data_IF_118691160046
#
_entry.id   IF_118691160046
#
_cell.length_a   1.000
_cell.length_b   1.000
_cell.length_c   1.000
_cell.angle_alpha   90.00
_cell.angle_beta   90.00
_cell.angle_gamma   90.00
#
_symmetry.space_group_name_H-M   'P 1'
#
loop_
_entity.id
_entity.type
_entity.pdbx_description
1 polymer ?
#
# COMPACT_ATOMS: atom_id res chain seq x y z
N UNK A 1 13.29 -8.10 2.82
CA UNK A 1 14.27 -7.30 3.57
C UNK A 1 13.02 -5.57 3.29
N UNK A 2 13.55 -5.42 4.10
CA UNK A 2 13.05 -3.87 4.55
C UNK A 2 14.18 -2.44 4.36
N UNK A 3 14.31 -1.87 3.55
CA UNK A 3 14.94 -0.78 3.34
C UNK A 3 15.34 0.17 4.62
N UNK A 4 16.18 0.58 4.67
CA UNK A 4 16.43 1.90 5.95
C UNK A 4 15.45 3.08 5.96
N UNK A 5 15.47 3.64 4.80
CA UNK A 5 14.08 5.12 4.97
C UNK A 5 13.01 4.65 5.43
N UNK A 6 12.45 3.30 5.07
CA UNK A 6 11.14 2.67 4.99
C UNK A 6 11.19 2.54 6.57
N UNK A 7 12.15 1.80 7.15
CA UNK A 7 12.33 1.95 8.52
C UNK A 7 12.07 2.78 9.68
N UNK A 8 12.94 3.73 9.17
CA UNK A 8 12.81 4.93 9.55
C UNK A 8 11.40 5.99 9.78
N UNK A 9 11.05 5.70 8.63
CA UNK A 9 9.33 6.12 8.45
C UNK A 9 8.42 5.78 9.68
N UNK A 10 8.87 4.23 9.62
CA UNK A 10 8.04 3.46 10.83
C UNK A 10 8.10 3.57 12.15
N UNK A 11 9.28 4.27 12.41
CA UNK A 11 9.56 5.12 13.77
C UNK A 11 9.39 6.68 14.36
N UNK A 12 8.35 7.09 13.23
CA UNK A 12 7.93 8.49 13.09
C UNK A 12 6.75 8.41 13.78
N UNK A 13 5.71 7.50 13.59
CA UNK A 13 4.73 7.48 13.93
C UNK A 13 3.93 6.03 13.52
N UNK A 14 2.81 5.72 14.12
CA UNK A 14 2.15 4.10 13.66
C UNK A 14 1.42 4.50 12.30
N UNK A 15 0.92 6.27 12.09
CA UNK A 15 0.33 6.54 10.91
C UNK A 15 1.20 7.78 10.71
N UNK A 16 1.14 8.36 9.68
CA UNK A 16 1.52 9.62 8.70
C UNK A 16 -0.22 10.48 8.82
N UNK A 17 -0.23 11.03 9.43
CA UNK A 17 -1.07 12.11 9.17
C UNK A 17 -0.76 13.84 9.85
N UNK A 18 -1.45 14.59 9.05
CA UNK A 18 -1.58 16.21 9.41
C UNK A 18 -0.98 16.51 11.02
N UNK A 19 -1.53 15.77 11.90
CA UNK A 19 -1.11 15.86 13.60
C UNK A 19 0.28 15.61 13.96
N UNK A 20 1.06 15.12 13.08
CA UNK A 20 2.38 14.67 13.10
C UNK A 20 2.81 15.99 13.73
N UNK A 21 4.09 16.51 14.38
CA UNK A 21 4.96 17.83 14.05
C UNK A 21 6.13 17.40 12.86
N UNK A 22 6.12 19.45 13.22
CA UNK A 22 7.17 20.02 11.71
C UNK A 22 8.21 19.18 11.87
N UNK A 23 9.00 18.67 12.85
CA UNK A 23 9.96 17.87 12.83
C UNK A 23 9.61 16.65 11.80
N UNK A 24 9.02 15.79 12.81
CA UNK A 24 8.48 14.60 12.34
C UNK A 24 8.01 14.59 10.46
N UNK A 25 6.98 15.99 10.38
CA UNK A 25 6.62 15.57 9.00
C UNK A 25 8.20 16.48 8.02
N UNK A 26 8.69 16.50 8.03
CA UNK A 26 10.22 17.35 7.79
C UNK A 26 11.04 15.53 7.55
N UNK A 27 11.14 14.74 8.58
CA UNK A 27 11.74 13.55 9.08
C UNK A 27 11.44 12.83 8.00
N UNK A 28 10.09 12.62 7.44
CA UNK A 28 8.88 11.85 6.68
C UNK A 28 9.30 12.16 5.64
N UNK A 29 9.02 13.03 5.41
CA UNK A 29 9.36 13.58 3.50
C UNK A 29 10.73 13.83 3.11
N UNK A 30 11.94 13.74 4.18
CA UNK A 30 13.29 13.27 3.26
C UNK A 30 13.47 11.75 3.33
N UNK A 31 12.41 11.28 4.26
CA UNK A 31 12.71 9.59 4.19
C UNK A 31 12.41 8.94 2.76
N UNK A 32 10.88 9.69 2.09
CA UNK A 32 9.89 9.27 1.43
C UNK A 32 11.57 9.41 -0.12
N UNK A 33 11.65 10.99 -0.06
CA UNK A 33 12.90 11.11 -0.54
C UNK A 33 14.11 10.25 -1.29
N UNK A 34 14.32 9.83 0.21
CA UNK A 34 15.53 8.56 0.52
C UNK A 34 14.98 7.04 -0.26
N UNK A 35 13.55 7.06 -0.40
CA UNK A 35 13.55 5.55 -0.91
C UNK A 35 14.28 5.54 -2.14
N UNK A 36 14.48 3.78 -2.43
CA UNK A 36 15.27 3.02 -3.60
C UNK A 36 14.25 2.69 -4.24
N UNK A 37 14.11 2.91 -5.29
CA UNK A 37 13.12 2.48 -6.33
C UNK A 37 13.95 0.93 -7.39
N UNK A 38 12.80 -0.12 -7.79
CA UNK A 38 11.54 -0.29 -7.23
C UNK A 38 11.55 -0.82 -5.86
N UNK A 39 10.56 -0.05 -5.39
CA UNK A 39 10.01 -1.09 -3.93
C UNK A 39 9.83 -2.44 -4.00
N UNK A 40 10.47 -3.14 -3.11
CA UNK A 40 10.17 -4.67 -2.48
C UNK A 40 8.78 -5.06 -1.89
N UNK A 41 8.16 -6.01 -1.76
CA UNK A 41 6.96 -6.26 -1.04
C UNK A 41 6.73 -5.85 0.42
N UNK A 42 8.04 -6.41 0.73
CA UNK A 42 7.93 -6.00 2.04
C UNK A 42 7.77 -4.34 2.71
N UNK A 43 8.72 -4.01 2.04
CA UNK A 43 8.68 -2.36 1.54
C UNK A 43 7.42 -1.65 1.61
N UNK A 44 6.59 -2.28 0.60
CA UNK A 44 5.42 -2.19 -0.06
C UNK A 44 4.10 -2.06 1.74
N UNK A 45 4.61 -3.34 2.14
CA UNK A 45 3.51 -2.99 3.11
C UNK A 45 3.82 -2.77 4.26
N UNK A 46 5.38 -2.51 4.76
CA UNK A 46 5.49 -1.31 5.64
C UNK A 46 4.63 -0.04 5.45
N UNK A 47 4.83 0.49 4.41
CA UNK A 47 4.36 1.59 3.90
C UNK A 47 3.05 1.73 3.77
N UNK A 48 2.28 0.77 2.98
CA UNK A 48 0.68 0.81 3.35
C UNK A 48 0.22 0.69 4.94
N UNK A 49 1.18 0.15 5.48
CA UNK A 49 0.74 -0.26 7.01
C UNK A 49 1.28 1.42 7.48
N UNK A 50 1.40 2.84 7.13
CA UNK A 50 1.35 3.45 7.63
C UNK A 50 0.07 4.99 7.24
N UNK A 51 -0.15 4.24 5.87
CA UNK A 51 -1.38 5.32 5.69
C UNK A 51 -2.48 4.80 6.48
N UNK A 52 -3.17 6.58 7.22
CA UNK A 52 -4.28 6.26 8.14
C UNK A 52 -5.47 5.93 7.27
N UNK A 53 -6.55 5.56 7.94
CA UNK A 53 -7.70 4.40 7.34
C UNK A 53 -8.27 6.03 6.99
N UNK A 54 -8.91 7.09 7.53
CA UNK A 54 -9.29 8.06 7.10
C UNK A 54 -9.33 9.03 5.96
N UNK A 55 -7.57 8.57 4.98
CA UNK A 55 -7.68 9.16 3.98
C UNK A 55 -6.83 10.85 4.50
N UNK A 56 -6.06 11.00 5.28
CA UNK A 56 -5.33 12.03 6.04
C UNK A 56 -4.17 12.00 5.10
N UNK A 57 -3.82 13.30 4.88
CA UNK A 57 -2.17 12.95 3.44
C UNK A 57 -1.05 13.53 3.95
N UNK A 58 -0.94 13.44 5.10
CA UNK A 58 0.38 14.24 5.79
C UNK A 58 0.63 15.42 5.01
N UNK A 59 0.06 16.46 4.59
CA UNK A 59 0.62 17.64 4.20
C UNK A 59 1.16 16.71 2.47
N UNK A 60 0.70 15.85 1.94
CA UNK A 60 0.68 15.27 0.43
C UNK A 60 1.80 14.35 0.70
N UNK A 61 2.59 13.87 1.99
CA UNK A 61 3.49 12.85 2.01
C UNK A 61 2.63 11.47 1.46
N UNK A 62 1.46 10.76 2.20
CA UNK A 62 0.86 9.73 1.74
C UNK A 62 0.45 10.02 0.68
N UNK A 63 0.42 10.60 -0.02
CA UNK A 63 0.39 10.45 -1.79
C UNK A 63 1.59 10.29 -2.22
N UNK A 64 2.85 11.33 -1.88
CA UNK A 64 3.90 10.61 -2.41
C UNK A 64 4.52 8.65 -2.35
N UNK A 65 4.08 8.14 -0.97
CA UNK A 65 3.97 6.96 -1.00
C UNK A 65 3.04 6.57 -1.26
N UNK A 66 1.81 6.48 -1.75
CA UNK A 66 0.81 5.85 -2.78
C UNK A 66 1.59 5.69 -4.58
N UNK A 67 2.67 6.72 -5.12
CA UNK A 67 2.77 6.86 -5.89
C UNK A 67 4.53 5.92 -6.06
N UNK A 68 5.32 5.80 -4.97
CA UNK A 68 5.98 5.52 -5.01
C UNK A 68 5.87 3.70 -4.92
N UNK A 69 4.79 2.89 -4.22
CA UNK A 69 4.09 1.79 -4.23
C UNK A 69 3.80 1.58 -6.07
N UNK A 70 2.52 2.44 -6.40
CA UNK A 70 2.29 2.10 -7.92
C UNK A 70 3.40 1.87 -8.91
N UNK A 71 4.36 2.38 -8.58
CA UNK A 71 5.36 2.14 -9.32
C UNK A 71 6.26 1.06 -9.20
N UNK A 72 6.18 0.09 -8.26
CA UNK A 72 6.77 -1.04 -8.11
C UNK A 72 6.72 -2.06 -8.76
N UNK A 73 7.15 -3.48 -9.45
CA UNK A 73 6.81 -3.97 -10.96
C UNK A 73 6.52 -5.33 -9.20
N UNK A 74 6.73 -4.94 -8.18
CA UNK A 74 5.95 -5.94 -7.41
C UNK A 74 4.02 -5.75 -7.02
N UNK A 75 3.85 -4.71 -7.20
CA UNK A 75 2.52 -4.08 -7.46
C UNK A 75 1.61 -4.64 -8.19
N UNK A 76 0.69 -4.95 -8.28
CA UNK A 76 -0.08 -5.33 -6.71
C UNK A 76 -0.26 -6.15 -5.78
N UNK A 77 -0.15 -6.09 -4.34
CA UNK A 77 -0.34 -7.52 -3.37
C UNK A 77 -1.64 -6.99 -2.93
N UNK A 78 -2.44 -8.31 -3.89
CA UNK A 78 -4.33 -8.34 -3.46
C UNK A 78 -4.28 -8.17 -1.77
N UNK A 79 -3.74 -9.09 -1.21
CA UNK A 79 -4.09 -9.51 0.04
C UNK A 79 -3.78 -8.20 0.76
N UNK A 80 -2.60 -7.26 0.41
CA UNK A 80 -3.01 -5.72 1.20
C UNK A 80 -4.11 -4.79 1.17
N UNK A 81 -4.93 -5.06 0.01
CA UNK A 81 -5.89 -4.32 -0.27
C UNK A 81 -7.43 -4.85 0.10
N UNK A 82 -7.42 -5.67 0.97
CA UNK A 82 -8.79 -6.65 1.62
C UNK A 82 -9.25 -5.12 2.27
N UNK A 83 -8.84 -4.46 2.69
CA UNK A 83 -9.86 -3.68 4.15
C UNK A 83 -10.28 -2.31 3.05
N UNK A 84 -11.50 -2.59 2.84
CA UNK A 84 -12.61 -1.86 1.72
C UNK A 84 -12.63 -0.13 2.62
N UNK A 85 -12.93 -0.75 4.05
CA UNK A 85 -13.04 1.17 4.54
C UNK A 85 -11.87 1.83 5.04
N UNK A 86 -10.63 1.68 4.38
CA UNK A 86 -9.65 2.19 4.51
C UNK A 86 -9.81 2.94 3.42
N UNK A 87 -9.82 4.30 3.06
CA UNK A 87 -9.48 5.51 1.96
C UNK A 87 -8.72 5.22 1.13
N UNK A 88 -7.13 4.89 1.65
CA UNK A 88 -5.89 4.25 0.50
C UNK A 88 -6.35 3.02 0.25
N UNK A 89 -6.89 2.15 0.50
CA UNK A 89 -7.04 1.01 -0.16
C UNK A 89 -8.26 1.09 -0.98
N UNK A 90 -9.28 1.43 -0.66
CA UNK A 90 -10.32 2.54 -1.86
C UNK A 90 -9.44 3.07 -3.26
N UNK A 91 -8.67 3.87 -2.98
CA UNK A 91 -8.10 4.46 -3.66
C UNK A 91 -7.28 3.78 -4.79
N UNK A 92 -6.62 3.22 -4.24
CA UNK A 92 -5.37 2.27 -4.84
C UNK A 92 -6.53 0.63 -5.82
N UNK A 93 -7.54 0.29 -5.09
CA UNK A 93 -8.38 -0.56 -5.50
C UNK A 93 -8.89 0.64 -6.91
N UNK A 94 -9.87 1.68 -6.66
CA UNK A 94 -10.10 2.51 -7.90
C UNK A 94 -8.70 2.68 -8.97
N UNK A 95 -8.29 2.92 -8.62
CA UNK A 95 -6.96 3.28 -9.86
C UNK A 95 -6.76 1.46 -10.49
N UNK A 96 -6.24 0.75 -9.83
CA UNK A 96 -5.77 -0.69 -10.50
C UNK A 96 -6.94 -0.88 -11.42
N UNK A 97 -8.39 -0.25 -10.94
CA UNK A 97 -9.75 -1.20 -11.57
C UNK A 97 -9.09 -0.09 -12.81
N UNK A 98 -9.27 1.12 -12.60
CA UNK A 98 -9.23 1.93 -13.42
C UNK A 98 -7.91 1.27 -14.81
N UNK A 99 -6.90 0.78 -14.80
CA UNK A 99 -5.76 0.37 -15.29
C UNK A 99 -6.44 -1.25 -15.47
N UNK A 100 -7.62 -1.51 -15.50
CA UNK A 100 -7.69 -3.17 -15.89
C UNK A 100 -7.60 -4.05 -15.32
N UNK A 101 -6.74 -4.04 -13.82
CA UNK A 101 -6.02 -4.91 -13.20
C UNK A 101 -7.23 -5.44 -11.84
N UNK A 102 -7.46 -6.45 -11.97
CA UNK A 102 -8.60 -7.22 -10.84
C UNK A 102 -7.94 -7.87 -10.06
N UNK A 103 -8.62 -7.91 -8.54
CA UNK A 103 -7.91 -9.19 -8.15
C UNK A 103 -8.50 -10.67 -8.18
N UNK A 104 -7.65 -11.29 -8.02
CA UNK A 104 -7.67 -12.92 -8.84
C UNK A 104 -8.82 -13.63 -8.42
N UNK A 105 -9.49 -14.27 -9.00
CA UNK A 105 -10.68 -14.90 -8.35
C UNK A 105 -10.84 -15.68 -7.61
N UNK A 106 -11.78 -15.17 -6.17
CA UNK A 106 -11.84 -17.29 -5.59
C UNK A 106 -12.17 -18.10 -6.81
N UNK A 107 -11.40 -19.03 -6.67
CA UNK A 107 -11.45 -20.65 -7.40
C UNK A 107 -11.75 -20.60 -8.66
N UNK A 108 -10.74 -20.96 -9.31
CA UNK A 108 -10.90 -22.01 -10.58
C UNK A 108 -10.60 -23.75 -9.91
N UNK A 109 -11.10 -23.73 -8.75
CA UNK A 109 -10.18 -25.46 -8.02
C UNK A 109 -11.57 -25.95 -7.69
N UNK A 110 -12.69 -25.59 -8.08
CA UNK A 110 -13.58 -26.92 -6.66
C UNK A 110 -15.12 -27.41 -8.32
N UNK A 111 -15.05 -26.75 -9.30
CA UNK A 111 -15.52 -27.57 -10.57
C UNK A 111 -15.75 -28.62 -11.03
N UNK A 112 -14.11 -29.36 -10.49
CA UNK A 112 -13.44 -30.84 -11.26
C UNK A 112 -14.32 -31.57 -10.53
N UNK A 113 -15.68 -32.03 -9.59
CA UNK A 113 -15.96 -32.76 -9.15
C UNK A 113 -17.38 -33.20 -9.04
N UNK A 114 -18.21 -32.10 -9.72
CA UNK A 114 -19.46 -32.25 -9.77
C UNK A 114 -20.08 -33.09 -10.81
N UNK A 115 -18.88 -33.76 -12.08
CA UNK A 115 -19.39 -33.99 -13.37
C UNK A 115 -19.52 -35.23 -13.06
N UNK A 116 -19.89 -36.45 -12.60
CA UNK A 116 -19.92 -37.77 -12.96
C UNK A 116 -21.35 -38.41 -12.80
N UNK A 117 -22.22 -38.52 -13.40
CA UNK A 117 -23.32 -39.16 -13.21
C UNK A 117 -22.76 -40.39 -13.19
N UNK A 118 -23.98 -40.85 -12.14
CA UNK A 118 -24.24 -42.71 -11.84
C UNK A 118 -25.39 -43.46 -12.98
#
# INVERSE_FOLDING_TARGET
MVQKPVRELCKIGAKLTDGLSEKQLQAAAKYVDELTKPLGEGDIEALISLLPQDGDTAFGINWSILHAIEASPAWPLWSLLEDKRNEWVRTFRLRLANGGFHPPSPNTRDEVKRSRPH
#
